data_IF_935056144107
#
_entry.id   IF_935056144107
#
_cell.length_a   1.000
_cell.length_b   1.000
_cell.length_c   1.000
_cell.angle_alpha   90.00
_cell.angle_beta   90.00
_cell.angle_gamma   90.00
#
_symmetry.space_group_name_H-M   'P 1'
#
loop_
_entity.id
_entity.type
_entity.pdbx_description
1 polymer ?
#
# COMPACT_ATOMS: atom_id res chain seq x y z
N UNK A 1 20.63 24.75 -0.80
CA UNK A 1 20.51 23.76 -0.32
C UNK A 1 19.49 22.89 -0.79
N UNK A 2 18.69 21.59 -1.00
CA UNK A 2 17.25 21.46 -1.09
C UNK A 2 17.00 21.60 0.08
N UNK A 3 15.83 21.12 0.09
CA UNK A 3 14.88 21.49 1.55
C UNK A 3 15.16 20.27 1.86
N UNK A 4 14.92 19.91 3.27
CA UNK A 4 15.07 19.02 4.55
C UNK A 4 13.53 18.52 4.33
N UNK A 5 13.07 17.28 3.73
CA UNK A 5 11.15 17.17 3.90
C UNK A 5 10.75 15.97 5.27
N UNK A 6 9.91 16.70 5.70
CA UNK A 6 9.53 15.86 6.82
C UNK A 6 8.31 15.31 6.72
N UNK A 7 8.27 14.16 7.53
CA UNK A 7 6.32 13.52 7.29
C UNK A 7 5.71 13.42 8.57
N UNK A 8 4.55 13.74 8.49
CA UNK A 8 3.86 13.91 9.89
C UNK A 8 2.57 13.38 9.59
N UNK A 9 2.09 13.31 11.04
CA UNK A 9 0.41 13.09 10.98
C UNK A 9 0.00 11.55 10.60
N UNK A 10 1.04 10.85 9.89
CA UNK A 10 0.78 9.42 9.15
C UNK A 10 -0.60 8.88 9.84
N UNK A 11 -1.62 8.15 9.42
CA UNK A 11 -2.89 7.35 9.95
C UNK A 11 -3.08 6.51 8.18
N UNK A 12 -3.54 5.33 8.71
CA UNK A 12 -4.55 4.32 7.85
C UNK A 12 -6.21 4.14 8.75
N UNK A 13 -7.03 3.51 7.67
CA UNK A 13 -8.26 2.39 8.06
C UNK A 13 -8.08 1.42 8.48
N UNK A 14 -8.47 0.98 9.34
CA UNK A 14 -8.34 -0.69 9.13
C UNK A 14 -8.62 -1.34 8.03
N UNK A 15 -8.21 -2.71 8.00
CA UNK A 15 -8.01 -2.86 5.87
C UNK A 15 -9.16 -3.64 6.23
N UNK A 16 -10.24 -3.75 5.43
CA UNK A 16 -11.35 -4.55 4.74
C UNK A 16 -11.33 -5.51 4.31
N UNK A 17 -11.83 -6.72 3.94
CA UNK A 17 -11.87 -8.03 3.41
C UNK A 17 -12.84 -7.68 2.26
N UNK A 18 -12.87 -8.20 1.26
CA UNK A 18 -13.47 -8.52 -0.11
C UNK A 18 -15.13 -8.90 0.42
N UNK A 19 -16.27 -8.20 0.12
CA UNK A 19 -17.41 -8.21 0.66
C UNK A 19 -17.58 -7.95 2.32
N UNK A 20 -16.42 -7.26 2.80
CA UNK A 20 -16.34 -7.16 3.80
C UNK A 20 -17.16 -5.79 5.02
N UNK A 21 -16.44 -5.42 5.98
CA UNK A 21 -16.98 -4.34 6.66
C UNK A 21 -17.53 -3.05 5.66
N UNK A 22 -16.32 -2.86 4.75
CA UNK A 22 -15.93 -1.27 4.22
C UNK A 22 -16.36 -1.77 2.56
N UNK A 23 -17.12 -3.05 2.04
CA UNK A 23 -17.36 -3.05 1.04
C UNK A 23 -18.24 -2.52 0.30
N UNK A 24 -19.04 -1.32 1.03
CA UNK A 24 -19.79 -0.29 0.62
C UNK A 24 -19.55 1.11 0.63
N UNK A 25 -18.23 1.60 1.19
CA UNK A 25 -17.62 2.55 1.53
C UNK A 25 -16.95 3.22 0.48
N UNK A 26 -17.44 4.07 -0.45
CA UNK A 26 -16.33 4.24 -1.11
C UNK A 26 -14.56 5.03 -1.28
N UNK A 27 -14.09 4.40 -1.97
CA UNK A 27 -12.78 5.00 -2.00
C UNK A 27 -12.66 6.54 -2.02
N UNK A 28 -13.12 7.18 -2.62
CA UNK A 28 -13.03 8.40 -2.33
C UNK A 28 -13.82 8.77 -0.09
N UNK A 29 -14.61 8.28 0.03
CA UNK A 29 -15.36 8.26 1.48
C UNK A 29 -13.84 8.12 2.64
N UNK A 30 -13.13 6.83 2.32
CA UNK A 30 -12.14 6.31 2.91
C UNK A 30 -10.59 7.17 3.03
N UNK A 31 -10.68 7.83 1.72
CA UNK A 31 -9.56 8.85 0.91
C UNK A 31 -9.77 10.24 1.71
N UNK A 32 -11.15 10.38 1.66
CA UNK A 32 -11.75 12.04 2.80
C UNK A 32 -11.11 11.94 4.47
N UNK A 33 -11.36 10.33 4.78
CA UNK A 33 -11.38 10.32 6.08
C UNK A 33 -9.69 10.85 6.78
N UNK A 34 -8.45 9.45 6.02
CA UNK A 34 -7.17 9.32 6.17
C UNK A 34 -6.92 10.89 6.25
N UNK A 35 -7.23 11.41 4.88
CA UNK A 35 -6.38 13.21 4.70
C UNK A 35 -6.84 14.02 5.74
N UNK A 36 -8.10 14.18 6.22
CA UNK A 36 -8.82 14.77 7.36
C UNK A 36 -8.11 14.53 8.86
N UNK A 37 -7.84 13.27 8.84
CA UNK A 37 -7.04 12.80 10.22
C UNK A 37 -5.46 12.78 10.25
N UNK A 38 -5.20 12.45 8.94
CA UNK A 38 -4.02 12.86 8.33
C UNK A 38 -3.37 14.69 9.10
N UNK A 39 -4.02 16.02 8.36
CA UNK A 39 -4.03 17.10 8.98
C UNK A 39 -4.25 17.02 10.48
N UNK A 40 -5.35 16.54 11.10
CA UNK A 40 -5.57 16.60 12.72
C UNK A 40 -4.23 16.38 13.30
N UNK A 41 -4.31 14.96 13.11
CA UNK A 41 -2.82 14.39 13.49
C UNK A 41 -1.26 15.37 13.61
N UNK A 42 -1.09 16.13 12.40
CA UNK A 42 -0.17 17.00 12.21
C UNK A 42 -0.40 18.09 13.01
N UNK A 43 -1.32 18.67 12.78
CA UNK A 43 -2.09 19.84 13.53
C UNK A 43 -1.68 21.32 12.17
N UNK A 44 -1.83 20.75 11.15
CA UNK A 44 -1.84 21.51 9.74
C UNK A 44 -3.14 21.65 9.70
N UNK A 45 -3.35 23.04 9.81
CA UNK A 45 -4.72 23.59 8.38
C UNK A 45 -5.10 23.49 7.43
N UNK A 46 -5.75 23.03 7.49
CA UNK A 46 -6.68 22.45 6.00
C UNK A 46 -6.17 23.13 4.48
N UNK A 47 -6.24 24.91 5.32
CA UNK A 47 -6.20 25.57 3.80
C UNK A 47 -4.43 26.18 3.77
N UNK A 48 -3.76 25.56 4.60
CA UNK A 48 -2.50 25.57 4.46
C UNK A 48 -1.48 24.51 3.40
N UNK A 49 -2.59 23.69 3.25
CA UNK A 49 -2.56 22.51 2.05
C UNK A 49 -2.47 22.94 0.85
N UNK A 50 -0.96 22.73 0.05
CA UNK A 50 -0.81 23.45 -1.47
C UNK A 50 -1.44 22.38 -2.49
N UNK A 51 -1.69 21.00 -2.00
CA UNK A 51 -1.47 20.42 -2.90
C UNK A 51 -2.01 18.63 -2.46
N UNK A 52 -2.75 18.12 -2.96
CA UNK A 52 -2.68 16.62 -2.98
C UNK A 52 -2.46 15.55 -3.85
N UNK A 53 -2.11 14.36 -3.47
CA UNK A 53 -1.72 13.47 -4.21
C UNK A 53 -2.47 11.92 -3.47
N UNK A 54 -3.34 11.60 -4.18
CA UNK A 54 -3.83 10.08 -3.60
C UNK A 54 -3.61 8.95 -5.00
N UNK A 55 -2.89 8.04 -4.77
CA UNK A 55 -3.38 6.76 -5.11
C UNK A 55 -4.59 5.98 -4.87
N UNK A 56 -4.81 6.00 -6.73
CA UNK A 56 -6.23 4.81 -6.81
C UNK A 56 -6.35 4.13 -7.85
N UNK A 57 -6.02 3.23 -7.89
CA UNK A 57 -6.14 1.85 -8.91
C UNK A 57 -7.26 1.99 -9.99
N UNK A 58 -7.90 1.06 -9.33
CA UNK A 58 -9.44 0.73 -9.92
C UNK A 58 -10.78 1.76 -9.61
N UNK A 59 -10.55 2.81 -10.64
CA UNK A 59 -10.96 4.55 -10.89
C UNK A 59 -12.29 3.95 -11.86
N UNK A 60 -12.77 3.48 -12.41
CA UNK A 60 -13.67 3.07 -12.85
C UNK A 60 -15.10 2.79 -12.28
N UNK A 61 -16.30 3.74 -12.98
CA UNK A 61 -17.09 3.85 -12.14
C UNK A 61 -17.14 4.97 -10.80
N UNK A 62 -16.38 5.59 -10.72
CA UNK A 62 -15.73 6.69 -9.46
C UNK A 62 -16.44 7.65 -9.72
N UNK A 63 -16.81 8.06 -11.05
CA UNK A 63 -16.56 9.48 -11.61
C UNK A 63 -14.94 10.34 -12.00
N UNK A 64 -15.15 11.83 -11.93
CA UNK A 64 -13.89 12.21 -11.94
C UNK A 64 -13.19 12.18 -10.80
N UNK A 65 -11.57 12.33 -11.09
CA UNK A 65 -10.64 12.79 -10.17
C UNK A 65 -10.81 11.94 -8.49
N UNK A 66 -10.91 10.95 -8.18
CA UNK A 66 -11.21 10.23 -7.06
C UNK A 66 -10.76 11.11 -5.86
N UNK A 67 -9.20 11.50 -6.42
CA UNK A 67 -8.46 12.36 -5.18
C UNK A 67 -8.92 13.54 -5.03
N UNK A 68 -9.85 14.19 -5.66
CA UNK A 68 -9.88 15.44 -5.78
C UNK A 68 -11.33 15.08 -4.82
N UNK A 69 -12.29 14.13 -4.97
CA UNK A 69 -13.52 14.31 -4.44
C UNK A 69 -12.94 13.76 -3.24
N UNK A 70 -11.98 13.24 -2.56
CA UNK A 70 -11.71 12.73 -1.53
C UNK A 70 -11.23 14.15 -0.44
N UNK A 71 -10.29 15.09 -1.22
CA UNK A 71 -9.76 16.08 -0.80
C UNK A 71 -11.35 17.49 -0.58
N UNK A 72 -11.75 17.36 -1.38
CA UNK A 72 -13.15 18.21 -1.13
C UNK A 72 -14.06 17.12 0.07
N UNK A 73 -13.97 16.67 0.40
CA UNK A 73 -14.76 15.71 1.12
C UNK A 73 -14.10 15.77 2.46
N UNK A 74 -13.21 15.94 2.72
CA UNK A 74 -11.97 15.76 3.71
C UNK A 74 -12.59 17.52 4.29
N UNK A 75 -12.65 18.69 3.43
CA UNK A 75 -13.09 20.03 3.82
C UNK A 75 -11.67 20.74 3.33
N UNK A 76 -10.94 20.47 2.72
CA UNK A 76 -9.58 20.89 1.88
C UNK A 76 -10.48 22.14 0.79
N UNK A 77 -10.03 23.61 1.10
CA UNK A 77 -10.29 24.46 0.13
C UNK A 77 -10.48 24.09 -1.28
N UNK A 78 -11.43 24.67 -2.03
CA UNK A 78 -11.27 24.49 -3.65
C UNK A 78 -10.13 25.20 -4.37
N UNK A 79 -9.57 25.53 -4.17
CA UNK A 79 -8.41 26.13 -4.95
C UNK A 79 -7.18 25.24 -4.21
N UNK A 80 -7.69 24.14 -3.34
CA UNK A 80 -6.85 23.11 -3.41
C UNK A 80 -6.15 22.40 -4.30
N UNK A 81 -5.13 21.92 -5.50
CA UNK A 81 -5.31 21.15 -6.53
C UNK A 81 -5.41 19.30 -6.06
N UNK A 82 -5.79 18.70 -6.57
CA UNK A 82 -5.52 17.55 -6.09
C UNK A 82 -5.46 16.53 -7.77
N UNK A 83 -4.47 15.59 -7.57
CA UNK A 83 -4.21 14.64 -8.53
C UNK A 83 -4.42 13.37 -8.25
N UNK A 84 -5.37 12.20 -9.08
CA UNK A 84 -5.10 10.76 -8.83
C UNK A 84 -4.24 10.22 -9.92
N UNK A 85 -3.43 9.24 -8.60
CA UNK A 85 -1.81 8.38 -8.98
C UNK A 85 -2.50 7.27 -9.35
N UNK A 86 -1.90 6.54 -10.34
CA UNK A 86 -1.86 4.90 -10.50
C UNK A 86 -0.47 4.51 -10.91
N UNK A 87 0.12 3.94 -10.21
CA UNK A 87 1.30 3.09 -10.96
C UNK A 87 0.89 1.75 -10.11
N UNK A 88 -0.02 1.33 -10.17
CA UNK A 88 -0.78 0.28 -9.88
C UNK A 88 -0.65 -0.14 -7.70
N UNK A 89 -0.08 -1.26 -7.46
CA UNK A 89 0.27 -1.08 -6.10
C UNK A 89 1.39 -0.26 -5.50
N UNK A 90 1.90 0.34 -6.68
CA UNK A 90 3.43 1.42 -5.86
C UNK A 90 2.93 2.60 -5.92
N UNK A 91 1.23 2.98 -6.16
CA UNK A 91 0.56 4.58 -5.91
C UNK A 91 0.95 5.33 -4.82
N UNK A 92 0.52 4.82 -3.73
CA UNK A 92 0.10 5.49 -2.35
C UNK A 92 1.80 5.68 -1.88
N UNK A 93 2.77 5.21 -1.99
CA UNK A 93 4.08 4.78 -1.79
C UNK A 93 4.96 6.11 -2.68
N UNK A 94 4.21 5.61 -4.00
CA UNK A 94 5.01 6.95 -4.90
C UNK A 94 4.39 8.39 -5.04
N UNK A 95 2.84 8.39 -4.37
CA UNK A 95 2.76 9.66 -3.81
C UNK A 95 3.55 10.72 -2.56
N UNK A 96 3.88 9.66 -1.97
CA UNK A 96 4.80 10.43 -0.90
C UNK A 96 5.90 10.90 -1.83
N UNK A 97 6.43 10.27 -2.41
CA UNK A 97 8.25 10.67 -3.08
C UNK A 97 7.32 12.06 -4.31
N UNK A 98 6.64 12.11 -4.37
CA UNK A 98 6.32 12.56 -5.49
C UNK A 98 5.99 13.78 -5.12
N UNK A 99 5.08 14.20 -3.89
CA UNK A 99 4.97 15.47 -2.80
C UNK A 99 6.43 16.02 -2.59
N UNK A 100 7.21 15.15 -1.53
CA UNK A 100 8.55 15.08 -1.53
C UNK A 100 9.65 15.96 -2.66
N UNK A 101 9.59 15.17 -3.50
CA UNK A 101 10.07 15.98 -5.10
C UNK A 101 9.09 17.27 -5.47
N UNK A 102 8.09 17.40 -5.05
CA UNK A 102 7.44 18.58 -5.46
C UNK A 102 7.64 19.95 -4.51
N UNK A 103 7.88 19.57 -3.15
CA UNK A 103 8.20 20.50 -2.32
C UNK A 103 9.95 20.50 -2.58
N UNK A 104 10.56 19.81 -2.69
CA UNK A 104 12.39 19.91 -3.41
C UNK A 104 12.64 20.91 -4.65
N UNK A 105 11.61 20.77 -5.14
CA UNK A 105 11.34 22.11 -6.20
C UNK A 105 10.92 23.03 -6.30
N UNK A 106 10.25 23.37 -5.12
CA UNK A 106 10.16 24.57 -4.57
C UNK A 106 8.24 25.13 -5.13
N UNK A 107 7.85 24.28 -5.57
CA UNK A 107 6.17 24.79 -6.01
C UNK A 107 5.14 24.11 -5.12
N UNK A 108 5.72 23.96 -3.97
CA UNK A 108 4.73 23.50 -2.45
C UNK A 108 5.34 23.69 -1.34
N UNK A 109 4.84 23.37 -0.07
CA UNK A 109 5.52 23.70 1.40
C UNK A 109 4.77 22.80 2.31
N UNK A 110 3.47 22.29 1.62
CA UNK A 110 3.08 21.13 2.47
C UNK A 110 2.01 20.30 1.58
N UNK A 111 1.95 18.83 1.26
CA UNK A 111 1.26 18.52 0.31
C UNK A 111 0.48 16.99 1.04
N UNK A 112 -0.60 16.89 0.92
CA UNK A 112 -1.18 15.30 1.65
C UNK A 112 -0.81 14.21 0.54
N UNK A 113 -0.37 12.99 1.00
CA UNK A 113 -0.25 12.10 -0.58
C UNK A 113 -0.49 10.84 0.79
N UNK A 114 -1.17 9.75 -0.55
CA UNK A 114 -1.77 8.95 0.55
C UNK A 114 -2.05 7.44 -0.95
N UNK A 115 -3.08 6.76 -0.21
CA UNK A 115 -3.81 5.88 -1.23
C UNK A 115 -4.46 5.44 -0.38
N UNK A 116 -5.82 5.39 -1.29
CA UNK A 116 -7.22 4.91 -0.94
C UNK A 116 -7.57 3.52 -2.32
N UNK A 117 -8.62 2.64 -1.90
CA UNK A 117 -8.98 1.77 -2.71
C UNK A 117 -10.16 0.78 -2.09
N UNK A 118 -10.81 0.52 -2.90
CA UNK A 118 -12.52 -0.32 -2.52
C UNK A 118 -12.40 -0.99 -3.45
N UNK A 119 -11.64 -2.27 -3.26
CA UNK A 119 -11.95 -3.92 -4.29
C UNK A 119 -12.86 -4.11 -4.60
N UNK A 120 -13.63 -4.21 -3.63
CA UNK A 120 -15.08 -4.66 -3.05
C UNK A 120 -15.82 -3.69 -4.17
N UNK A 121 -15.71 -2.80 -4.36
CA UNK A 121 -17.14 -1.93 -5.39
C UNK A 121 -16.46 -1.87 -6.82
N UNK A 122 -15.39 -2.64 -7.21
CA UNK A 122 -14.65 -2.42 -8.48
C UNK A 122 -16.25 -2.79 -9.35
N UNK A 123 -16.50 -2.34 -10.41
CA UNK A 123 -17.70 -2.68 -11.25
C UNK A 123 -17.24 -3.74 -12.33
N UNK A 124 -18.31 -4.27 -13.20
CA UNK A 124 -17.83 -5.17 -14.76
C UNK A 124 -18.17 -4.02 -15.71
N UNK A 125 -17.08 -4.35 -16.74
CA UNK A 125 -17.42 -3.70 -17.74
C UNK A 125 -18.24 -4.23 -18.96
N UNK A 126 -18.99 -3.90 -19.97
CA UNK A 126 -19.46 -4.10 -21.27
C UNK A 126 -18.56 -2.72 -22.26
N UNK A 127 -17.17 -3.78 -22.56
CA UNK A 127 -16.00 -2.99 -23.44
C UNK A 127 -17.06 -2.28 -25.03
N UNK A 128 -17.96 -2.80 -25.70
CA UNK A 128 -18.46 -2.69 -26.71
C UNK A 128 -19.85 -2.68 -26.34
N UNK A 129 -20.31 -1.66 -25.51
CA UNK A 129 -21.54 -1.46 -25.07
C UNK A 129 -22.01 -0.33 -25.92
N UNK A 130 -21.54 0.61 -25.34
CA UNK A 130 -21.15 1.73 -26.49
C UNK A 130 -21.57 1.89 -27.95
N UNK A 131 -21.18 0.88 -28.51
CA UNK A 131 -21.56 0.79 -30.04
C UNK A 131 -22.48 -0.76 -29.96
N UNK A 132 -23.06 -0.86 -29.03
CA UNK A 132 -23.74 -2.24 -28.66
C UNK A 132 -22.84 -3.31 -29.45
N UNK A 133 -24.08 -4.66 -28.95
CA UNK A 133 -23.58 -5.94 -29.70
C UNK A 133 -24.57 -6.53 -30.20
N UNK A 134 -23.74 -6.74 -31.41
CA UNK A 134 -25.26 -7.01 -32.71
C UNK A 134 -25.47 -8.74 -32.69
N UNK A 135 -24.87 -9.12 -32.33
CA UNK A 135 -25.01 -10.68 -32.68
C UNK A 135 -24.50 -11.33 -31.68
N UNK A 136 -24.93 -12.87 -30.99
CA UNK A 136 -23.51 -13.54 -29.90
C UNK A 136 -23.83 -13.12 -28.40
N UNK A 137 -23.01 -13.82 -27.75
CA UNK A 137 -22.50 -13.75 -26.44
C UNK A 137 -21.80 -12.71 -26.06
N UNK A 138 -21.44 -11.79 -25.09
CA UNK A 138 -20.53 -10.74 -24.72
C UNK A 138 -20.23 -11.23 -23.64
N UNK A 139 -18.25 -10.78 -23.16
CA UNK A 139 -18.27 -11.24 -21.68
C UNK A 139 -18.60 -9.80 -20.96
N UNK A 140 -18.85 -9.66 -20.19
CA UNK A 140 -18.52 -8.73 -18.81
C UNK A 140 -16.96 -9.04 -18.44
N UNK A 141 -16.51 -7.63 -18.38
CA UNK A 141 -14.86 -7.74 -17.80
C UNK A 141 -15.02 -7.39 -16.23
N UNK A 142 -14.75 -8.16 -15.44
CA UNK A 142 -14.13 -7.90 -14.35
C UNK A 142 -12.95 -6.38 -13.81
N UNK A 143 -13.17 -5.39 -13.97
CA UNK A 143 -12.20 -4.34 -13.82
C UNK A 143 -11.47 -4.59 -12.52
N UNK A 144 -11.99 -5.21 -11.45
CA UNK A 144 -11.20 -5.33 -10.27
C UNK A 144 -9.87 -6.29 -10.91
N UNK A 145 -10.22 -7.38 -11.38
CA UNK A 145 -8.83 -8.17 -12.42
C UNK A 145 -8.56 -8.07 -13.71
N UNK A 146 -8.88 -7.18 -14.16
CA UNK A 146 -8.45 -6.69 -15.52
C UNK A 146 -7.57 -5.86 -15.22
N UNK A 147 -8.18 -4.63 -14.04
CA UNK A 147 -7.54 -3.34 -14.39
C UNK A 147 -5.83 -3.64 -12.86
N UNK A 148 -6.41 -4.86 -12.31
CA UNK A 148 -5.11 -4.08 -11.07
C UNK A 148 -4.80 -5.64 -11.04
N UNK A 149 -4.81 -7.06 -11.38
CA UNK A 149 -4.77 -8.58 -10.92
C UNK A 149 -4.09 -8.72 -12.32
N UNK A 150 -3.97 -8.37 -13.34
CA UNK A 150 -3.86 -9.04 -14.62
C UNK A 150 -3.05 -8.18 -15.49
N UNK A 151 -1.90 -9.42 -15.91
CA UNK A 151 -0.40 -8.45 -16.70
C UNK A 151 -1.06 -8.60 -17.95
N UNK A 152 -1.11 -7.16 -18.75
CA UNK A 152 -1.43 -6.48 -19.45
C UNK A 152 -0.12 -6.68 -20.47
N UNK A 153 0.56 -7.37 -20.54
CA UNK A 153 1.86 -8.18 -21.70
C UNK A 153 1.70 -9.09 -21.80
N UNK A 154 1.54 -10.27 -20.84
CA UNK A 154 1.54 -11.74 -21.03
C UNK A 154 0.42 -12.38 -20.90
N UNK A 155 -1.21 -11.53 -20.48
CA UNK A 155 -2.29 -11.99 -20.42
C UNK A 155 -2.62 -12.80 -19.33
N UNK A 156 -2.16 -12.85 -18.38
CA UNK A 156 -2.27 -13.55 -16.84
C UNK A 156 -2.98 -13.43 -16.00
N UNK A 157 -3.19 -13.98 -14.82
CA UNK A 157 -3.42 -13.45 -13.55
C UNK A 157 -2.07 -12.68 -12.82
N UNK A 158 -1.54 -12.06 -12.26
CA UNK A 158 -0.51 -11.80 -11.12
C UNK A 158 0.35 -12.71 -10.30
N UNK A 159 -0.85 -14.12 -9.61
CA UNK A 159 -0.38 -15.14 -9.43
C UNK A 159 0.40 -15.78 -10.10
N UNK A 160 0.26 -15.88 -11.13
CA UNK A 160 0.72 -16.39 -12.36
C UNK A 160 2.65 -16.05 -12.19
N UNK A 161 2.56 -14.65 -12.11
CA UNK A 161 3.80 -13.79 -11.73
C UNK A 161 5.07 -14.67 -10.58
N UNK A 162 4.06 -14.70 -9.87
CA UNK A 162 4.44 -15.37 -8.39
C UNK A 162 4.88 -17.13 -8.06
N UNK A 163 4.17 -17.47 -9.42
CA UNK A 163 4.63 -19.18 -9.93
C UNK A 163 6.23 -18.78 -10.47
N UNK A 164 6.02 -17.96 -11.37
CA UNK A 164 7.13 -17.71 -12.57
C UNK A 164 8.27 -17.08 -11.46
N UNK A 165 8.45 -16.72 -10.43
CA UNK A 165 9.11 -16.42 -9.10
C UNK A 165 9.69 -17.46 -8.38
N UNK A 166 8.45 -18.28 -8.25
CA UNK A 166 9.08 -19.64 -7.53
C UNK A 166 9.79 -20.67 -8.52
N UNK A 167 9.25 -20.60 -9.56
CA UNK A 167 10.33 -21.38 -10.65
C UNK A 167 11.72 -20.80 -10.85
N UNK A 168 12.23 -19.40 -11.38
CA UNK A 168 13.18 -18.99 -11.01
C UNK A 168 14.29 -19.06 -9.88
N UNK A 169 13.57 -18.80 -8.99
CA UNK A 169 14.17 -18.97 -7.41
C UNK A 169 14.35 -20.46 -6.80
N UNK A 170 13.37 -21.37 -7.03
CA UNK A 170 13.80 -22.57 -6.61
C UNK A 170 13.30 -22.70 -5.29
N UNK A 171 11.69 -21.57 -5.03
CA UNK A 171 11.09 -21.52 -3.97
C UNK A 171 9.89 -22.59 -3.80
N UNK A 172 10.18 -23.87 -2.49
CA UNK A 172 9.07 -24.47 -2.63
C UNK A 172 7.63 -23.98 -1.87
N UNK A 173 7.08 -24.86 -1.84
CA UNK A 173 5.52 -24.78 -1.21
C UNK A 173 5.77 -24.86 0.08
N UNK A 174 6.83 -25.67 0.71
CA UNK A 174 6.86 -25.23 2.25
C UNK A 174 7.47 -24.15 2.80
N UNK A 175 8.32 -23.16 1.93
CA UNK A 175 8.62 -21.78 1.94
C UNK A 175 7.69 -21.13 2.01
N UNK A 176 7.05 -21.09 0.76
CA UNK A 176 5.54 -19.92 0.88
C UNK A 176 4.56 -20.17 1.85
N UNK A 177 4.55 -21.72 2.30
CA UNK A 177 3.32 -21.52 3.69
C UNK A 177 4.18 -21.36 4.85
N UNK A 178 5.39 -21.19 5.24
CA UNK A 178 6.17 -21.22 6.57
C UNK A 178 6.27 -19.59 6.36
N UNK A 179 6.55 -19.01 5.33
CA UNK A 179 6.61 -17.37 5.30
C UNK A 179 5.37 -16.85 5.61
N UNK A 180 4.12 -17.03 5.24
CA UNK A 180 2.78 -16.90 5.67
C UNK A 180 2.55 -17.07 6.42
N UNK A 181 2.11 -18.21 7.40
CA UNK A 181 2.32 -18.29 8.51
C UNK A 181 2.88 -17.25 9.72
N UNK A 182 3.94 -17.27 9.27
CA UNK A 182 4.86 -16.32 10.14
C UNK A 182 4.49 -14.89 9.94
N UNK A 183 4.44 -14.35 8.71
CA UNK A 183 2.84 -13.14 8.89
C UNK A 183 1.67 -13.36 9.36
N UNK A 184 1.29 -14.20 9.61
CA UNK A 184 -0.43 -14.44 10.03
C UNK A 184 0.25 -13.78 11.78
N UNK A 185 0.78 -15.12 12.43
CA UNK A 185 1.59 -15.07 13.70
C UNK A 185 1.97 -13.68 14.09
N UNK A 186 2.86 -12.67 13.72
CA UNK A 186 2.87 -11.27 13.68
C UNK A 186 2.06 -10.57 13.73
N UNK A 187 1.19 -10.82 12.51
CA UNK A 187 -0.14 -9.96 12.39
C UNK A 187 -1.48 -10.32 14.03
N UNK A 188 -1.28 -11.52 14.52
CA UNK A 188 -2.18 -11.77 15.87
C UNK A 188 -2.00 -10.75 16.88
N UNK A 189 -0.36 -11.42 16.76
CA UNK A 189 0.19 -10.98 18.42
C UNK A 189 0.48 -9.50 18.22
N UNK A 190 0.49 -8.90 17.06
CA UNK A 190 0.47 -7.14 16.81
C UNK A 190 -1.11 -6.77 17.23
N UNK A 191 -2.09 -7.15 16.95
CA UNK A 191 -3.39 -7.03 17.12
C UNK A 191 -3.59 -7.11 18.46
N UNK A 192 -3.31 -8.31 18.97
CA UNK A 192 -3.74 -8.58 20.63
C UNK A 192 -2.80 -7.78 21.16
N UNK A 193 -1.64 -7.04 21.29
CA UNK A 193 -0.81 -6.20 21.61
C UNK A 193 -1.53 -5.05 21.52
N UNK A 194 -2.29 -4.31 20.65
CA UNK A 194 -2.81 -3.33 20.21
C UNK A 194 -1.84 -2.36 19.30
N UNK A 195 -0.76 -2.72 18.46
CA UNK A 195 0.59 -2.56 18.10
C UNK A 195 -0.07 -1.31 16.75
N UNK A 196 -1.41 -1.44 16.10
CA UNK A 196 -1.79 -0.86 15.58
C UNK A 196 -2.85 -0.07 15.70
N UNK A 197 -3.14 0.65 16.97
CA UNK A 197 -3.97 1.60 17.75
C UNK A 197 -3.73 2.91 17.30
N UNK A 198 -2.47 3.36 17.58
CA UNK A 198 -2.02 4.67 17.48
C UNK A 198 -2.47 4.91 15.79
N UNK A 199 -1.86 3.56 14.63
CA UNK A 199 -2.16 4.21 13.18
C UNK A 199 -3.86 4.18 12.46
N UNK A 200 -4.28 3.31 13.48
CA UNK A 200 -5.84 2.90 12.76
C UNK A 200 -6.73 4.30 12.94
N UNK A 201 -7.31 5.13 11.99
CA UNK A 201 -8.34 5.61 12.32
C UNK A 201 -9.78 4.85 12.20
N UNK A 202 -10.64 4.84 13.22
CA UNK A 202 -11.89 4.66 13.35
C UNK A 202 -12.94 4.94 11.71
N UNK A 203 -13.31 3.95 11.54
CA UNK A 203 -14.67 4.53 10.27
C UNK A 203 -16.02 4.32 10.47
N UNK A 204 -16.63 4.99 10.99
CA UNK A 204 -18.15 5.02 10.47
C UNK A 204 -18.70 4.55 9.27
N UNK A 205 -18.98 2.71 9.94
CA UNK A 205 -19.66 2.24 8.59
C UNK A 205 -21.40 2.37 8.59
N UNK A 206 -22.33 2.69 7.70
CA UNK A 206 -23.71 2.61 8.15
C UNK A 206 -24.20 1.29 7.35
N UNK A 207 -24.94 0.64 8.13
CA UNK A 207 -25.24 -0.90 7.92
C UNK A 207 -26.92 -0.62 8.29
N UNK A 208 -27.51 -0.36 7.08
CA UNK A 208 -29.02 -0.44 7.28
C UNK A 208 -29.98 -0.28 8.10
N UNK A 209 -30.00 -0.73 9.39
CA UNK A 209 -30.29 0.37 11.03
C UNK A 209 -29.62 0.59 11.99
N UNK A 210 -27.69 0.51 11.43
CA UNK A 210 -27.23 0.29 12.54
C UNK A 210 -25.78 1.16 12.17
N UNK A 211 -25.06 2.11 13.11
CA UNK A 211 -23.81 2.28 12.40
C UNK A 211 -22.91 1.33 13.34
N UNK A 212 -21.98 0.95 12.48
CA UNK A 212 -20.59 0.09 13.32
C UNK A 212 -19.19 0.98 13.15
N UNK A 213 -18.79 1.32 13.71
CA UNK A 213 -17.47 1.37 14.15
C UNK A 213 -16.21 0.35 13.51
N UNK A 214 -15.98 0.11 12.74
CA UNK A 214 -14.80 -0.13 11.86
C UNK A 214 -13.32 0.56 12.25
N UNK A 215 -12.56 -0.69 13.26
CA UNK A 215 -11.36 0.06 13.91
C UNK A 215 -10.33 -0.94 13.92
N UNK A 216 -10.45 -2.11 13.56
CA UNK A 216 -9.62 -3.20 13.23
C UNK A 216 -9.48 -4.24 12.35
N UNK A 217 -8.27 -4.34 11.99
CA UNK A 217 -8.00 -5.72 10.26
C UNK A 217 -9.02 -6.60 10.39
N UNK A 218 -9.67 -6.85 9.36
CA UNK A 218 -10.38 -8.26 9.52
C UNK A 218 -9.16 -9.22 8.35
N UNK A 219 -8.21 -9.28 7.68
CA UNK A 219 -7.38 -9.78 7.34
C UNK A 219 -6.77 -10.86 8.35
N UNK A 220 -5.78 -10.35 9.79
CA UNK A 220 -5.32 -11.79 10.36
C UNK A 220 -6.37 -12.85 10.96
N UNK A 221 -5.94 -14.07 10.97
CA UNK A 221 -6.49 -15.57 10.90
C UNK A 221 -5.88 -16.16 12.13
N UNK A 222 -6.62 -16.09 12.95
CA UNK A 222 -5.36 -16.54 14.53
C UNK A 222 -5.73 -18.12 14.73
N UNK A 223 -4.45 -18.63 14.73
CA UNK A 223 -4.01 -19.63 15.11
C UNK A 223 -3.62 -20.51 13.65
N UNK A 224 -3.22 -19.47 12.92
CA UNK A 224 -2.71 -19.99 11.27
C UNK A 224 -1.47 -20.84 11.37
N UNK A 225 -0.97 -21.94 10.96
CA UNK A 225 0.29 -23.01 10.80
C UNK A 225 0.48 -23.13 9.40
N UNK A 226 1.68 -23.68 9.37
CA UNK A 226 2.38 -24.19 7.78
C UNK A 226 1.76 -25.24 7.27
N UNK A 227 1.35 -26.37 8.59
CA UNK A 227 0.52 -27.32 8.09
C UNK A 227 -0.85 -27.48 7.59
N UNK A 228 -1.41 -26.46 8.38
CA UNK A 228 -3.10 -25.77 8.12
C UNK A 228 -2.96 -25.24 6.40
N UNK A 229 -1.88 -24.68 5.88
CA UNK A 229 -1.90 -24.03 4.76
C UNK A 229 -1.51 -24.93 3.97
N UNK A 230 -0.68 -26.19 3.88
CA UNK A 230 -0.39 -26.63 3.29
C UNK A 230 -1.24 -27.68 2.17
N UNK A 231 -2.55 -27.66 2.81
CA UNK A 231 -4.22 -28.33 2.87
C UNK A 231 -4.28 -27.45 1.41
N UNK A 232 -4.43 -26.21 1.55
CA UNK A 232 -5.09 -25.45 0.45
C UNK A 232 -4.27 -25.54 -0.96
N UNK A 233 -5.12 -25.87 -1.84
CA UNK A 233 -4.97 -25.57 -2.87
C UNK A 233 -4.23 -24.69 -4.36
N UNK A 234 -3.66 -25.08 -4.68
CA UNK A 234 -3.08 -23.97 -6.30
C UNK A 234 -3.90 -22.93 -6.14
N UNK A 235 -4.20 -21.94 -6.40
CA UNK A 235 -4.93 -21.02 -7.16
C UNK A 235 -4.78 -19.98 -8.39
N UNK A 236 -3.96 -20.36 -8.98
CA UNK A 236 -3.33 -19.83 -10.31
C UNK A 236 -3.33 -20.43 -11.50
N UNK A 237 -2.80 -21.82 -10.95
CA UNK A 237 -1.88 -22.84 -12.03
C UNK A 237 -2.19 -24.37 -11.42
N UNK A 238 -2.46 -25.24 -12.40
CA UNK A 238 -3.76 -26.68 -12.11
C UNK A 238 -2.35 -27.26 -11.34
N UNK A 239 -1.20 -26.99 -11.63
CA UNK A 239 0.12 -27.53 -10.53
C UNK A 239 0.95 -26.73 -10.30
N UNK A 240 0.73 -25.54 -9.43
CA UNK A 240 1.36 -24.42 -8.98
C UNK A 240 1.12 -25.05 -7.52
N UNK A 241 2.26 -23.72 -6.85
CA UNK A 241 2.57 -23.79 -6.02
C UNK A 241 2.09 -22.70 -4.90
N UNK A 242 1.66 -22.20 -5.60
CA UNK A 242 0.93 -20.33 -5.21
C UNK A 242 -1.04 -20.70 -4.75
N UNK A 243 -0.88 -20.39 -3.61
CA UNK A 243 -2.23 -20.52 -2.97
C UNK A 243 -3.18 -18.88 -2.22
N UNK A 244 -4.25 -19.32 -2.20
CA UNK A 244 -4.66 -18.09 -1.18
C UNK A 244 -4.25 -17.74 -0.25
N UNK A 245 -3.70 -18.91 0.66
CA UNK A 245 -2.92 -19.04 1.79
C UNK A 245 -1.60 -18.15 1.64
N UNK A 246 -0.79 -18.05 0.93
CA UNK A 246 0.59 -17.90 0.63
C UNK A 246 0.51 -16.55 -0.23
N UNK A 247 -1.17 -15.98 -0.21
CA UNK A 247 -0.77 -15.06 -1.25
C UNK A 247 -1.65 -13.38 -0.21
N UNK A 248 -1.75 -12.10 -0.76
CA UNK A 248 -2.11 -11.24 -0.03
C UNK A 248 -3.85 -11.35 -0.81
N UNK A 249 -5.17 -10.60 0.50
CA UNK A 249 -6.25 -10.96 0.11
C UNK A 249 -6.93 -9.50 -0.70
N UNK A 250 -7.32 -9.38 -1.70
CA UNK A 250 -8.22 -8.79 -2.03
C UNK A 250 -8.88 -7.77 -0.96
N UNK A 251 -8.91 -5.98 -1.22
CA UNK A 251 -9.42 -5.69 0.07
C UNK A 251 -9.38 -4.33 -0.11
N UNK A 252 -9.89 -3.46 1.26
CA UNK A 252 -10.54 -1.99 1.20
C UNK A 252 -9.51 -1.60 1.86
N UNK A 253 -9.54 0.12 1.61
CA UNK A 253 -8.58 0.66 2.99
C UNK A 253 -8.04 1.92 2.16
N UNK A 254 -7.63 3.08 3.08
CA UNK A 254 -7.02 4.05 2.85
C UNK A 254 -5.61 4.50 3.81
N UNK A 255 -4.72 5.07 3.35
CA UNK A 255 -3.73 5.52 4.28
C UNK A 255 -3.60 7.34 3.69
N UNK A 256 -2.93 8.17 4.59
CA UNK A 256 -2.28 9.25 4.33
C UNK A 256 -1.15 10.12 5.34
N UNK A 257 -0.59 10.59 4.72
CA UNK A 257 0.82 11.05 5.32
C UNK A 257 0.78 13.07 4.99
N UNK A 258 1.27 13.42 5.88
CA UNK A 258 1.53 14.54 5.58
C UNK A 258 2.66 14.72 5.10
N UNK A 259 3.12 15.61 4.14
CA UNK A 259 4.77 16.01 3.61
C UNK A 259 4.97 16.71 3.55
N UNK A 260 5.96 18.14 4.31
CA UNK A 260 5.89 18.85 4.07
C UNK A 260 7.64 19.81 4.33
N UNK A 261 8.23 20.45 4.01
CA UNK A 261 9.19 21.15 4.48
C UNK A 261 9.25 21.54 5.93
N UNK A 262 11.00 21.34 6.19
CA UNK A 262 11.50 21.38 7.75
C UNK A 262 11.10 22.72 8.26
N UNK A 263 11.25 23.71 7.18
CA UNK A 263 11.38 25.14 7.62
C UNK A 263 9.54 25.45 7.81
N UNK A 264 8.66 25.12 7.29
CA UNK A 264 7.03 24.74 7.34
C UNK A 264 6.49 24.63 8.08
N UNK A 265 7.04 23.16 8.87
CA UNK A 265 6.83 22.34 9.77
C UNK A 265 7.57 23.08 11.30
N UNK A 266 8.61 23.82 11.15
CA UNK A 266 8.97 24.48 12.12
C UNK A 266 8.02 25.89 12.22
N UNK A 267 7.82 26.40 11.47
CA UNK A 267 6.74 27.77 11.30
C UNK A 267 5.61 27.43 11.67
N UNK A 268 4.89 26.00 11.43
CA UNK A 268 3.82 25.81 12.24
C UNK A 268 3.92 25.02 13.48
N UNK A 269 4.52 24.61 14.03
CA UNK A 269 4.68 23.85 15.26
C UNK A 269 4.43 22.47 15.14
N UNK A 270 4.77 21.91 14.03
CA UNK A 270 4.21 20.80 13.58
C UNK A 270 5.50 19.75 14.24
N UNK A 271 5.11 18.58 15.30
CA UNK A 271 6.25 17.42 15.37
C UNK A 271 6.51 16.65 14.11
N UNK A 272 7.46 16.60 13.66
CA UNK A 272 7.62 15.69 12.34
C UNK A 272 8.03 14.06 13.25
N UNK A 273 7.29 12.81 12.29
CA UNK A 273 7.79 11.86 12.73
C UNK A 273 9.02 11.59 12.50
N UNK A 274 9.13 11.34 10.79
CA UNK A 274 10.81 11.23 10.25
C UNK A 274 10.94 12.46 9.17
N UNK A 275 12.01 11.59 8.80
CA UNK A 275 12.84 12.85 7.68
C UNK A 275 12.68 11.94 6.41
N UNK A 276 11.79 12.70 5.42
CA UNK A 276 11.98 11.48 4.07
C UNK A 276 13.73 11.77 3.38
N UNK A 277 14.19 10.60 3.21
CA UNK A 277 15.60 10.77 2.60
C UNK A 277 15.42 10.71 1.39
N UNK A 278 14.99 9.90 0.91
CA UNK A 278 14.95 9.63 -0.94
C UNK A 278 14.22 8.43 -1.12
N UNK A 279 13.57 8.69 -1.99
CA UNK A 279 12.28 7.54 -3.07
C UNK A 279 12.77 7.29 -4.47
N UNK A 280 12.54 6.38 -5.14
CA UNK A 280 12.54 5.27 -6.36
C UNK A 280 11.57 4.42 -6.51
N UNK A 281 11.42 4.53 -8.15
CA UNK A 281 10.89 3.35 -9.11
C UNK A 281 12.22 2.68 -9.67
N UNK A 282 12.06 1.43 -9.68
CA UNK A 282 12.36 0.86 -10.69
C UNK A 282 11.72 -0.02 -11.36
N UNK A 283 12.15 -0.97 -12.23
CA UNK A 283 11.86 -1.58 -13.67
C UNK A 283 12.60 -2.95 -13.36
N UNK A 284 11.71 -4.12 -13.81
CA UNK A 284 11.98 -5.15 -13.86
C UNK A 284 11.32 -5.92 -14.99
N UNK A 285 11.70 -7.32 -15.37
CA UNK A 285 10.90 -7.96 -16.23
C UNK A 285 9.26 -8.48 -15.69
N UNK A 286 8.29 -8.02 -16.29
CA UNK A 286 7.13 -8.07 -16.36
C UNK A 286 6.33 -9.38 -15.86
N UNK A 287 7.06 -10.57 -16.21
CA UNK A 287 6.88 -12.06 -16.15
C UNK A 287 7.28 -12.33 -14.92
N UNK A 288 7.96 -11.64 -13.56
CA UNK A 288 8.53 -11.93 -12.60
C UNK A 288 8.35 -10.49 -11.52
N UNK A 289 7.49 -9.36 -11.86
CA UNK A 289 7.37 -8.37 -11.34
C UNK A 289 7.62 -8.10 -9.77
N UNK A 290 7.29 -9.45 -9.13
CA UNK A 290 7.70 -9.59 -7.46
C UNK A 290 8.82 -8.96 -7.20
N UNK A 291 10.48 -9.01 -8.44
CA UNK A 291 10.77 -8.72 -7.58
C UNK A 291 11.72 -7.38 -7.59
N UNK A 292 10.46 -6.25 -8.56
CA UNK A 292 10.67 -4.91 -8.48
C UNK A 292 11.09 -4.29 -7.39
N UNK A 293 10.95 -4.29 -6.00
CA UNK A 293 11.12 -3.82 -4.90
C UNK A 293 12.90 -3.80 -4.94
N UNK A 294 13.80 -5.18 -5.32
CA UNK A 294 15.14 -5.41 -5.87
C UNK A 294 15.75 -4.09 -6.48
N UNK A 295 15.22 -3.66 -7.90
CA UNK A 295 15.70 -2.79 -8.65
C UNK A 295 15.50 -1.39 -8.13
N UNK A 296 14.13 -1.20 -7.46
CA UNK A 296 13.40 0.12 -6.66
C UNK A 296 14.88 0.58 -5.45
N UNK A 297 15.05 -0.85 -4.68
CA UNK A 297 15.80 -0.69 -3.44
C UNK A 297 17.37 0.13 -3.34
N UNK A 298 17.79 -0.70 -4.81
CA UNK A 298 19.36 -0.57 -5.32
C UNK A 298 19.43 0.67 -5.54
N UNK A 299 18.39 1.50 -6.39
CA UNK A 299 18.58 2.98 -6.55
C UNK A 299 18.75 3.32 -5.44
N UNK A 300 17.48 3.83 -4.35
CA UNK A 300 17.57 4.53 -3.71
C UNK A 300 18.83 4.18 -2.37
N UNK A 301 19.31 2.99 -2.23
CA UNK A 301 20.64 2.94 -1.94
C UNK A 301 21.83 3.48 -2.78
N UNK A 302 21.95 3.62 -4.03
CA UNK A 302 22.96 3.91 -4.73
C UNK A 302 22.74 5.63 -4.27
N UNK A 303 21.82 6.35 -4.13
CA UNK A 303 20.90 8.11 -4.32
C UNK A 303 21.70 8.47 -3.03
N UNK A 304 21.16 7.47 -1.96
CA UNK A 304 22.23 7.77 -0.71
C UNK A 304 23.23 7.40 -0.05
N UNK A 305 23.99 6.47 -0.82
CA UNK A 305 25.42 5.62 -0.29
C UNK A 305 24.89 4.76 1.13
N UNK A 306 23.78 4.52 1.49
CA UNK A 306 23.59 3.79 2.34
C UNK A 306 23.65 2.06 2.11
N UNK A 307 23.75 1.03 2.79
CA UNK A 307 23.67 -0.61 2.68
C UNK A 307 22.37 -0.87 3.21
N UNK A 308 21.51 -2.00 3.00
CA UNK A 308 20.76 -2.54 3.75
C UNK A 308 21.10 -2.96 5.03
N UNK A 309 22.08 -3.20 5.63
CA UNK A 309 22.13 -3.18 7.05
C UNK A 309 22.44 -1.55 7.84
N UNK A 310 22.52 -0.82 7.18
CA UNK A 310 21.61 0.40 8.04
C UNK A 310 20.37 0.61 8.33
N UNK A 311 19.45 0.14 8.01
CA UNK A 311 18.21 -0.01 8.04
C UNK A 311 17.74 -0.87 9.57
N UNK A 312 16.79 -0.20 10.16
CA UNK A 312 16.49 -0.97 11.89
C UNK A 312 15.50 -1.19 11.58
N UNK A 313 14.91 -1.11 10.29
CA UNK A 313 13.28 -1.50 10.36
C UNK A 313 12.87 -1.77 9.14
N UNK A 314 12.70 -2.57 8.01
CA UNK A 314 11.89 -2.85 7.30
C UNK A 314 10.68 -3.08 7.22
N UNK A 315 10.02 -2.33 6.20
CA UNK A 315 8.40 -2.83 5.66
C UNK A 315 8.45 -3.09 4.34
N UNK A 316 8.86 -4.51 4.01
CA UNK A 316 8.55 -4.69 2.57
C UNK A 316 6.96 -5.21 2.24
N UNK A 317 6.43 -5.07 1.19
CA UNK A 317 4.94 -5.19 0.87
C UNK A 317 4.73 -7.00 0.84
N UNK A 318 3.75 -7.69 0.99
CA UNK A 318 4.01 -8.94 0.84
C UNK A 318 2.82 -9.31 -0.14
N UNK A 319 2.59 -9.04 -1.11
CA UNK A 319 1.97 -9.60 -2.10
C UNK A 319 1.44 -10.55 -3.01
N UNK A 320 2.44 -11.54 -2.61
CA UNK A 320 2.81 -13.43 -2.44
C UNK A 320 4.11 -13.41 -1.70
N UNK A 321 3.71 -14.75 -0.78
CA UNK A 321 5.21 -15.30 -0.17
C UNK A 321 6.32 -15.52 -1.42
N UNK A 322 6.14 -15.45 -2.30
CA UNK A 322 7.10 -16.12 -3.14
C UNK A 322 7.79 -14.68 -4.02
N UNK A 323 7.16 -13.27 -4.13
CA UNK A 323 8.45 -12.13 -3.94
C UNK A 323 8.85 -12.06 -2.52
N UNK A 324 7.79 -12.30 -1.44
CA UNK A 324 8.62 -11.97 -0.35
C UNK A 324 10.03 -12.53 -0.24
N UNK A 325 9.89 -14.04 -0.15
CA UNK A 325 11.59 -14.69 -0.16
C UNK A 325 12.66 -14.23 -1.32
N UNK A 326 11.91 -13.86 -2.26
CA UNK A 326 12.76 -13.69 -3.88
C UNK A 326 13.42 -12.27 -3.27
N UNK A 327 12.99 -11.65 -2.84
CA UNK A 327 13.25 -9.71 -2.52
C UNK A 327 14.08 -10.02 -0.98
N UNK A 328 13.56 -10.58 -0.32
CA UNK A 328 14.26 -10.65 1.12
C UNK A 328 15.89 -11.62 0.48
N UNK A 329 16.29 -12.68 -0.51
CA UNK A 329 17.24 -13.13 -0.80
C UNK A 329 18.16 -12.47 -1.60
N UNK A 330 17.72 -11.69 -2.29
CA UNK A 330 18.14 -10.58 -3.17
C UNK A 330 18.87 -9.34 -2.62
N UNK A 331 18.21 -9.12 -1.68
CA UNK A 331 18.52 -7.89 -0.72
C UNK A 331 19.39 -8.46 0.52
N UNK A 332 19.35 -9.20 0.97
CA UNK A 332 19.74 -9.84 1.99
C UNK A 332 19.25 -9.57 3.27
N UNK A 333 17.89 -9.67 3.23
CA UNK A 333 16.86 -8.78 4.78
C UNK A 333 17.13 -9.53 5.81
N UNK A 334 17.46 -8.82 6.72
CA UNK A 334 17.88 -9.40 8.18
C UNK A 334 15.65 -9.40 8.66
N UNK A 335 15.15 -11.19 8.63
CA UNK A 335 13.87 -11.17 8.57
C UNK A 335 13.87 -10.90 10.50
N UNK A 336 14.37 -10.74 10.98
CA UNK A 336 14.28 -9.77 12.42
C UNK A 336 13.80 -8.28 12.53
N UNK A 337 14.10 -7.63 11.39
CA UNK A 337 13.62 -6.38 11.35
C UNK A 337 12.51 -6.00 10.12
N UNK A 338 12.20 -7.45 9.30
CA UNK A 338 11.21 -7.29 8.21
C UNK A 338 9.52 -7.41 8.49
N UNK A 339 8.95 -6.96 8.61
CA UNK A 339 7.45 -6.54 8.65
C UNK A 339 7.56 -7.34 10.06
N UNK A 340 7.79 -6.87 11.02
CA UNK A 340 7.76 -7.35 12.32
C UNK A 340 6.26 -7.59 12.68
N UNK A 341 5.46 -6.78 12.20
CA UNK A 341 3.85 -6.49 12.52
C UNK A 341 3.40 -7.67 11.75
N UNK A 342 3.77 -8.38 11.09
CA UNK A 342 3.22 -9.27 9.56
C UNK A 342 2.63 -8.07 8.73
N UNK A 343 2.48 -8.58 7.64
CA UNK A 343 2.57 -8.07 6.32
C UNK A 343 1.12 -8.32 5.39
N UNK A 344 1.13 -8.29 4.51
CA UNK A 344 -0.11 -7.80 3.68
C UNK A 344 -0.98 -9.33 3.06
N UNK A 345 0.06 -10.49 3.41
CA UNK A 345 -0.38 -11.92 3.66
C UNK A 345 -1.90 -12.02 4.40
N UNK A 346 -1.46 -11.30 5.43
CA UNK A 346 -2.36 -11.19 7.13
C UNK A 346 -3.29 -10.40 7.06
N UNK A 347 -2.39 -8.66 6.85
CA UNK A 347 -3.61 -7.59 6.69
C UNK A 347 -4.09 -7.37 6.05
N UNK A 348 -3.86 -7.85 4.28
CA UNK A 348 -3.84 -7.15 3.23
C UNK A 348 -3.94 -6.02 2.29
N UNK A 349 -4.50 -6.54 0.88
CA UNK A 349 -3.43 -5.40 0.28
C UNK A 349 -4.56 -4.74 -0.83
N UNK A 350 -5.03 -3.70 -0.11
CA UNK A 350 -5.65 -2.91 -0.77
C UNK A 350 -4.98 -1.37 -1.94
N UNK A 351 -4.50 -2.60 -3.10
CA UNK A 351 -3.43 -1.89 -4.30
C UNK A 351 -3.80 -0.46 -3.87
N UNK A 352 -4.03 0.32 -4.18
CA UNK A 352 -4.08 1.87 -4.62
C UNK A 352 -2.96 2.61 -3.05
N UNK A 353 -3.38 2.13 -1.88
CA UNK A 353 -3.48 2.25 -0.69
C UNK A 353 -1.94 1.62 0.33
N UNK A 354 -1.76 0.85 0.05
CA UNK A 354 -0.69 -0.33 0.15
C UNK A 354 0.87 0.41 -0.01
N UNK A 355 1.04 1.01 -0.35
CA UNK A 355 2.63 1.50 -0.41
C UNK A 355 1.98 2.51 0.69
N UNK A 356 1.69 3.29 0.89
CA UNK A 356 1.30 4.36 2.08
C UNK A 356 1.09 3.81 3.71
N UNK A 357 0.22 3.35 3.21
CA UNK A 357 -0.03 1.78 4.51
C UNK A 357 1.47 1.52 5.03
N UNK A 358 1.98 0.52 4.30
CA UNK A 358 3.28 0.32 4.65
C UNK A 358 4.53 1.08 5.51
N UNK A 359 4.21 2.44 4.87
CA UNK A 359 4.75 3.72 5.69
C UNK A 359 4.69 4.05 6.65
N UNK A 360 3.40 4.44 7.10
CA UNK A 360 2.70 4.60 8.10
C UNK A 360 3.04 3.51 9.17
N UNK A 361 2.59 2.24 8.74
CA UNK A 361 2.92 1.21 9.85
C UNK A 361 4.35 1.03 10.30
N UNK A 362 5.38 1.54 9.52
CA UNK A 362 6.60 1.79 9.23
C UNK A 362 7.05 3.21 10.25
N UNK A 363 6.54 4.45 9.68
CA UNK A 363 6.86 5.23 10.90
C UNK A 363 6.15 5.14 12.28
N UNK A 364 5.19 4.56 12.82
CA UNK A 364 4.41 4.07 13.94
C UNK A 364 5.27 3.16 14.83
N UNK A 365 6.05 2.53 14.05
CA UNK A 365 6.58 0.95 14.56
C UNK A 365 7.98 1.68 14.57
N UNK A 366 8.57 3.10 14.12
CA UNK A 366 9.84 3.11 14.31
C UNK A 366 9.68 4.18 15.72
N UNK A 367 8.64 4.86 15.31
CA UNK A 367 8.57 5.36 16.99
C UNK A 367 8.09 4.55 18.51
N UNK A 368 7.98 3.51 18.18
CA UNK A 368 7.92 2.73 19.28
C UNK A 368 8.97 1.65 19.76
N UNK A 369 9.68 1.88 18.88
CA UNK A 369 10.85 0.95 19.07
C UNK A 369 11.84 1.94 18.88
N UNK A 370 11.76 3.39 19.06
CA UNK A 370 12.69 4.27 18.94
C UNK A 370 13.95 3.55 17.57
N UNK A 371 13.57 3.41 16.88
CA UNK A 371 14.24 3.04 15.57
C UNK A 371 14.53 4.09 14.49
N UNK A 372 16.17 4.51 13.91
CA UNK A 372 16.12 5.70 13.60
C UNK A 372 16.35 5.54 12.20
N UNK A 373 16.07 4.30 11.35
CA UNK A 373 16.07 4.27 10.06
C UNK A 373 15.41 3.32 9.61
N UNK A 374 14.39 3.31 8.58
CA UNK A 374 13.61 2.87 7.89
C UNK A 374 13.42 2.93 6.48
N UNK A 375 13.29 1.50 6.19
CA UNK A 375 12.41 1.02 4.48
C UNK A 375 11.12 0.50 4.08
N UNK A 376 10.66 1.00 3.53
CA UNK A 376 9.49 1.02 2.66
C UNK A 376 9.38 0.70 1.29
N UNK A 377 9.18 -0.30 0.73
CA UNK A 377 9.34 -0.98 -0.43
C UNK A 377 8.20 -2.12 -0.69
N UNK A 378 7.88 -2.13 -2.14
CA UNK A 378 6.71 -3.06 -2.52
C UNK A 378 7.10 -3.17 -4.06
N UNK A 379 6.65 -4.41 -4.39
CA UNK A 379 6.63 -4.80 -6.07
C UNK A 379 5.13 -3.51 -6.42
N UNK A 380 5.57 -4.47 -7.84
CA UNK A 380 4.25 -3.13 -8.65
C UNK A 380 3.73 -4.09 -9.71
N UNK A 381 2.32 -4.44 -10.41
CA UNK A 381 2.01 -5.09 -11.21
C UNK A 381 2.98 -4.34 -12.49
N UNK A 382 3.48 -5.25 -13.65
CA UNK A 382 3.68 -4.82 -14.73
C UNK A 382 4.85 -4.34 -14.91
N UNK A 383 6.17 -4.99 -13.91
CA UNK A 383 7.59 -5.23 -13.27
C UNK A 383 8.30 -4.21 -13.55
N UNK A 384 7.70 -3.43 -12.10
CA UNK A 384 8.08 -2.37 -11.39
C UNK A 384 8.20 -2.54 -9.48
N UNK A 385 8.95 -1.64 -9.17
CA UNK A 385 9.16 -1.59 -7.38
C UNK A 385 9.17 -0.11 -7.12
N UNK A 386 8.77 0.50 -6.35
CA UNK A 386 8.61 1.71 -5.48
C UNK A 386 9.73 1.62 -3.91
N UNK A 387 10.54 2.21 -4.06
CA UNK A 387 10.94 2.33 -2.36
C UNK A 387 11.21 3.74 -1.70
N UNK A 388 11.29 3.91 -0.71
CA UNK A 388 11.07 4.79 -0.08
C UNK A 388 11.88 4.84 1.39
N UNK A 389 13.07 5.53 1.57
CA UNK A 389 13.76 5.81 2.93
C UNK A 389 13.30 6.81 3.94
N UNK A 390 13.27 6.63 5.03
CA UNK A 390 13.09 7.84 6.00
C UNK A 390 13.94 7.41 7.28
N UNK A 391 14.32 8.68 8.20
CA UNK A 391 14.92 8.29 9.20
C UNK A 391 14.26 9.69 10.40
N UNK A 392 14.50 8.94 11.23
CA UNK A 392 13.73 9.48 13.08
C UNK A 392 15.42 10.13 13.36
N UNK A 393 15.32 11.39 13.84
CA UNK A 393 16.25 12.21 14.33
C UNK A 393 16.89 11.97 16.08
#
# INVERSE_FOLDING_TARGET
MAKKIVLAGACRTAIGTMGGTLSTTPAAELGSIVIKEALNRAGVPADAVDHVYMGCVIQAGQGQNVARQASIKAGLPIETPAVTINVVCGSGLNCVNMAAQMIQAGDADIVVAGGMENMSMAPYALKQARYGYRMGNAPMVDTMVNDALWDAFNDYHMGITAENVCEKYGITREELDEFAAVSQQKAEKAVAEGRFKDEIVPVEVKQRKNTVVFDTDEGPRPGTTAEGLAKLRPAFKKDGIVTAGNSSGINDGAAAIVVMSEEKAKELGVKPMATWVAGALGGVDPTIMGVGPVASTKKVLAKTGMSIDDFDLIEANEAFSAQSIAVGRDLNFDLSKLNVNGGAIALGHPVGASGCRILVTLLHEMEKRDAKTGLATLCIGGGMGCSTIVKRD
#
